data_IF_842806872925
#
_entry.id   IF_842806872925
#
_cell.length_a   1.000
_cell.length_b   1.000
_cell.length_c   1.000
_cell.angle_alpha   90.00
_cell.angle_beta   90.00
_cell.angle_gamma   90.00
#
_symmetry.space_group_name_H-M   'P 1'
#
loop_
_entity.id
_entity.type
_entity.pdbx_description
1 polymer ?
#
# COMPACT_ATOMS: atom_id res chain seq x y z
N UNK A 1 19.45 -21.68 8.48
CA UNK A 1 18.17 -22.37 8.36
C UNK A 1 17.64 -22.06 10.07
N UNK A 2 17.28 -20.95 9.83
CA UNK A 2 16.73 -20.00 11.40
C UNK A 2 14.99 -19.89 11.58
N UNK A 3 14.69 -20.32 12.47
CA UNK A 3 13.69 -20.47 12.47
C UNK A 3 12.50 -19.01 12.75
N UNK A 4 11.71 -18.78 11.57
CA UNK A 4 10.64 -18.00 11.86
C UNK A 4 9.43 -18.38 12.89
N UNK A 5 9.98 -17.66 13.86
CA UNK A 5 9.09 -17.20 14.72
C UNK A 5 6.96 -16.67 14.69
N UNK A 6 6.40 -17.69 14.58
CA UNK A 6 5.33 -17.44 14.12
C UNK A 6 4.02 -16.93 15.24
N UNK A 7 4.74 -15.55 15.66
CA UNK A 7 3.62 -14.60 16.70
C UNK A 7 3.13 -13.28 15.84
N UNK A 8 2.53 -13.60 15.08
CA UNK A 8 1.65 -12.71 14.23
C UNK A 8 0.44 -12.32 14.96
N UNK A 9 0.19 -11.66 16.18
CA UNK A 9 -1.20 -11.65 17.28
C UNK A 9 -1.33 -9.73 16.66
N UNK A 10 -2.33 -10.02 15.72
CA UNK A 10 -3.08 -8.67 15.42
C UNK A 10 -4.09 -8.83 16.17
N UNK A 11 -4.86 -8.08 17.31
CA UNK A 11 -5.40 -7.92 18.26
C UNK A 11 -6.65 -7.15 16.80
N UNK A 12 -7.89 -7.60 16.87
CA UNK A 12 -9.03 -7.10 16.53
C UNK A 12 -10.09 -6.20 16.85
N UNK A 13 -9.90 -4.89 16.11
CA UNK A 13 -11.43 -4.11 16.58
C UNK A 13 -12.25 -4.93 15.84
N UNK A 14 -13.29 -5.09 17.01
CA UNK A 14 -14.73 -5.67 16.64
C UNK A 14 -15.37 -5.36 15.11
N UNK A 15 -15.45 -6.51 14.32
CA UNK A 15 -16.07 -6.23 13.18
C UNK A 15 -17.67 -6.32 13.72
N UNK A 16 -18.34 -5.50 12.69
CA UNK A 16 -19.90 -5.41 12.72
C UNK A 16 -19.83 -6.12 11.83
N UNK A 17 -20.60 -6.96 11.82
CA UNK A 17 -21.04 -8.20 10.41
C UNK A 17 -20.30 -9.36 10.40
N UNK A 18 -20.32 -10.38 10.96
CA UNK A 18 -19.12 -11.25 10.69
C UNK A 18 -19.76 -12.33 9.79
N UNK A 19 -19.31 -12.04 8.60
CA UNK A 19 -19.61 -13.25 7.89
C UNK A 19 -18.92 -14.48 7.71
N UNK A 20 -19.65 -15.72 8.93
CA UNK A 20 -18.68 -16.70 9.43
C UNK A 20 -19.04 -17.42 7.91
N UNK A 21 -17.57 -17.79 7.42
CA UNK A 21 -17.78 -18.80 6.34
C UNK A 21 -17.35 -18.15 5.02
N UNK A 22 -16.86 -17.02 4.71
CA UNK A 22 -17.09 -16.16 3.89
C UNK A 22 -15.40 -16.13 2.77
N UNK A 23 -15.53 -16.64 1.71
CA UNK A 23 -13.98 -16.61 1.01
C UNK A 23 -13.51 -15.43 1.07
N UNK A 24 -12.53 -14.87 1.52
CA UNK A 24 -11.56 -13.82 1.94
C UNK A 24 -10.85 -13.22 0.35
N UNK A 25 -10.25 -12.71 0.04
CA UNK A 25 -10.33 -11.94 -1.38
C UNK A 25 -9.02 -11.24 -1.19
N UNK A 26 -7.94 -10.77 -2.21
CA UNK A 26 -6.98 -9.61 -2.25
C UNK A 26 -7.38 -8.49 -2.79
N UNK A 27 -7.40 -7.28 -2.05
CA UNK A 27 -7.63 -6.21 -2.27
C UNK A 27 -6.52 -5.11 -2.82
N UNK A 28 -6.36 -5.34 -4.17
CA UNK A 28 -5.00 -4.49 -4.75
C UNK A 28 -5.76 -2.89 -5.10
N UNK A 29 -5.18 -2.36 -4.55
CA UNK A 29 -5.50 -1.01 -4.64
C UNK A 29 -3.92 0.16 -5.61
N UNK A 30 -3.99 0.36 -6.66
CA UNK A 30 -3.33 0.99 -7.44
C UNK A 30 -3.75 2.19 -7.77
N UNK A 31 -2.38 3.40 -7.87
CA UNK A 31 -2.77 4.72 -8.79
C UNK A 31 -1.80 5.79 -8.35
N UNK A 32 -1.85 6.64 -9.01
CA UNK A 32 -1.03 8.07 -8.56
C UNK A 32 -1.14 8.66 -7.26
N UNK A 33 0.20 9.51 -6.74
CA UNK A 33 0.34 9.95 -5.42
C UNK A 33 -0.94 11.05 -5.23
N UNK A 34 -1.34 10.90 -3.90
CA UNK A 34 -2.64 11.80 -3.59
C UNK A 34 -3.62 11.76 -4.26
N UNK A 35 -4.26 10.85 -4.71
CA UNK A 35 -5.50 10.27 -5.47
C UNK A 35 -6.17 9.63 -4.22
N UNK A 36 -5.80 9.38 -2.56
CA UNK A 36 -6.60 8.93 -1.44
C UNK A 36 -6.43 7.53 -1.18
N UNK A 37 -5.69 6.93 -1.82
CA UNK A 37 -5.60 5.38 -1.65
C UNK A 37 -5.40 4.85 -0.40
N UNK A 38 -4.57 5.37 0.12
CA UNK A 38 -4.07 5.02 1.62
C UNK A 38 -4.91 5.32 2.68
N UNK A 39 -6.02 6.62 2.74
CA UNK A 39 -6.91 6.68 3.42
C UNK A 39 -8.33 5.54 2.99
N UNK A 40 -8.51 5.58 1.70
CA UNK A 40 -9.43 4.69 1.37
C UNK A 40 -9.48 3.16 1.80
N UNK A 41 -8.19 2.64 1.51
CA UNK A 41 -7.66 1.40 1.48
C UNK A 41 -8.13 0.82 3.09
N UNK A 42 -7.53 2.10 3.59
CA UNK A 42 -7.68 1.52 5.38
C UNK A 42 -8.66 1.35 5.78
N UNK A 43 -9.72 2.41 5.44
CA UNK A 43 -11.46 2.47 5.97
C UNK A 43 -12.00 0.90 5.16
N UNK A 44 -11.31 0.90 4.01
CA UNK A 44 -12.47 -0.37 3.40
C UNK A 44 -11.68 -1.95 4.39
N UNK A 45 -10.56 -1.71 5.19
CA UNK A 45 -9.94 -3.31 5.37
C UNK A 45 -11.13 -3.09 6.86
N UNK A 46 -11.23 -1.70 7.47
CA UNK A 46 -11.59 -1.64 8.62
C UNK A 46 -13.19 -2.16 8.64
N UNK A 47 -13.71 -2.17 7.43
CA UNK A 47 -15.11 -2.36 7.15
C UNK A 47 -15.17 -3.57 6.95
N UNK A 48 -14.31 -4.59 5.93
CA UNK A 48 -14.32 -5.80 5.91
C UNK A 48 -14.02 -6.45 6.55
N UNK A 49 -13.04 -6.15 7.80
CA UNK A 49 -12.62 -6.95 8.66
C UNK A 49 -11.50 -7.62 8.01
N UNK A 50 -10.74 -6.79 7.13
CA UNK A 50 -9.18 -7.13 6.23
C UNK A 50 -8.08 -6.89 7.28
N UNK A 51 -6.86 -6.80 6.32
CA UNK A 51 -5.82 -6.14 7.40
C UNK A 51 -5.54 -5.54 6.12
N UNK A 52 -4.91 -4.33 6.59
CA UNK A 52 -4.37 -3.04 5.53
C UNK A 52 -3.18 -3.03 5.72
N UNK A 53 -2.63 -3.03 4.55
CA UNK A 53 -1.26 -2.94 4.19
C UNK A 53 -0.86 -2.01 3.59
N UNK A 54 0.09 -0.98 4.14
CA UNK A 54 0.50 0.47 3.35
C UNK A 54 2.24 -0.20 3.07
N UNK A 55 1.96 -0.37 1.62
CA UNK A 55 3.13 -0.68 0.46
C UNK A 55 3.78 0.93 0.72
N UNK A 56 3.86 1.50 0.63
CA UNK A 56 4.40 3.50 0.67
C UNK A 56 5.77 2.92 1.84
N UNK A 57 4.73 2.85 2.74
CA UNK A 57 5.34 2.84 4.43
C UNK A 57 6.90 1.82 3.87
N UNK A 58 6.44 0.84 3.81
CA UNK A 58 7.45 -0.43 3.55
C UNK A 58 8.96 -0.04 2.53
N UNK A 59 8.82 0.90 1.53
CA UNK A 59 9.52 1.45 0.67
C UNK A 59 10.07 2.92 1.59
N UNK A 60 9.68 3.56 2.17
CA UNK A 60 10.01 4.16 3.47
C UNK A 60 10.87 4.20 4.63
N UNK A 61 10.42 2.96 4.95
CA UNK A 61 11.17 2.10 5.91
C UNK A 61 12.38 1.63 5.62
N UNK A 62 12.76 1.21 4.20
CA UNK A 62 13.74 0.79 3.40
C UNK A 62 14.66 2.01 3.15
N UNK A 63 14.02 3.17 2.75
CA UNK A 63 14.37 4.68 2.21
C UNK A 63 15.13 4.79 3.86
N UNK A 64 14.46 4.91 4.71
CA UNK A 64 14.93 5.56 6.44
C UNK A 64 16.31 5.14 6.45
N UNK A 65 16.69 3.85 6.51
CA UNK A 65 17.73 2.32 6.81
C UNK A 65 18.66 3.20 6.11
N UNK A 66 18.63 3.25 4.77
CA UNK A 66 19.61 3.20 3.76
C UNK A 66 20.15 4.97 3.99
N UNK A 67 19.48 6.08 4.89
CA UNK A 67 19.94 6.91 4.66
C UNK A 67 20.47 7.39 6.12
N UNK A 68 19.81 6.58 6.91
CA UNK A 68 20.86 6.15 8.58
C UNK A 68 22.03 5.48 8.27
N UNK A 69 22.48 4.72 7.04
CA UNK A 69 23.39 3.88 7.37
C UNK A 69 24.42 4.50 6.34
N UNK A 70 23.99 5.43 5.36
CA UNK A 70 24.81 6.24 4.55
C UNK A 70 24.73 4.78 3.45
N UNK A 71 24.00 3.91 3.27
CA UNK A 71 24.52 3.38 1.93
C UNK A 71 24.25 4.36 0.81
N UNK A 72 25.17 3.28 0.07
CA UNK A 72 25.76 3.76 -1.48
C UNK A 72 24.51 3.01 -2.48
N UNK A 73 23.80 4.04 -3.08
CA UNK A 73 22.67 3.46 -3.81
C UNK A 73 23.61 2.98 -5.29
N UNK A 74 24.81 3.57 -6.13
CA UNK A 74 25.31 2.55 -6.92
C UNK A 74 25.91 1.36 -6.67
N UNK A 75 26.29 1.33 -5.33
CA UNK A 75 26.75 -0.05 -5.22
C UNK A 75 25.71 -1.46 -4.93
N UNK A 76 25.32 -1.85 -5.89
CA UNK A 76 24.62 -3.64 -5.85
C UNK A 76 24.72 -4.18 -4.47
N UNK A 77 26.05 -4.54 -4.35
CA UNK A 77 26.65 -4.76 -3.25
C UNK A 77 26.02 -4.36 -1.35
N UNK A 78 26.20 -2.76 -1.80
CA UNK A 78 26.01 -2.53 -0.50
C UNK A 78 24.22 -2.64 -0.21
N UNK A 79 23.98 -2.24 -1.24
CA UNK A 79 22.32 -2.38 -1.19
C UNK A 79 21.98 -3.71 -1.05
N UNK A 80 22.49 -4.80 -1.51
CA UNK A 80 21.83 -6.54 -0.96
C UNK A 80 22.51 -6.41 0.20
N UNK A 81 23.78 -6.05 0.86
CA UNK A 81 23.82 -6.29 1.92
C UNK A 81 23.23 -5.50 3.24
N UNK A 82 22.50 -4.32 2.84
CA UNK A 82 21.70 -3.32 3.97
C UNK A 82 20.09 -4.15 3.68
N UNK A 83 19.62 -4.32 2.59
CA UNK A 83 18.09 -5.33 2.74
C UNK A 83 18.20 -6.50 3.56
N UNK A 84 19.89 -7.55 3.33
CA UNK A 84 19.40 -8.28 4.41
C UNK A 84 19.49 -8.11 5.56
N UNK A 85 19.63 -6.55 6.20
CA UNK A 85 19.62 -6.50 7.49
C UNK A 85 18.26 -5.64 7.88
N UNK A 86 17.46 -5.65 6.77
CA UNK A 86 16.50 -4.92 7.31
C UNK A 86 14.74 -5.86 7.47
N UNK A 87 14.50 -5.83 8.48
CA UNK A 87 13.12 -6.48 8.95
C UNK A 87 12.00 -5.05 9.12
N UNK A 88 11.18 -5.66 8.68
CA UNK A 88 9.98 -4.56 8.68
C UNK A 88 8.82 -5.68 8.96
N UNK A 89 8.35 -5.04 9.94
CA UNK A 89 6.65 -5.56 10.58
C UNK A 89 5.84 -4.03 10.57
N UNK A 90 4.30 -4.54 11.10
CA UNK A 90 3.72 -4.51 10.87
C UNK A 90 2.60 -4.73 12.85
N UNK A 91 2.75 -3.38 13.26
CA UNK A 91 1.81 -3.68 14.78
C UNK A 91 0.84 -2.64 14.79
N UNK A 92 -0.25 -3.51 15.34
CA UNK A 92 -1.51 -1.92 15.94
C UNK A 92 -1.24 -1.44 17.27
N UNK A 93 -1.53 -0.23 17.29
CA UNK A 93 -1.61 0.56 18.26
C UNK A 93 -2.91 0.23 19.04
N UNK A 94 -2.53 -0.27 20.16
CA UNK A 94 -3.81 -0.66 21.41
C UNK A 94 -4.15 0.52 21.72
N UNK A 95 -3.88 1.65 21.69
CA UNK A 95 -4.70 2.80 22.04
C UNK A 95 -5.40 3.57 20.80
N UNK A 96 -4.61 3.64 20.12
CA UNK A 96 -5.19 4.20 18.59
C UNK A 96 -6.07 3.31 17.86
N UNK A 97 -5.42 1.95 17.62
CA UNK A 97 -5.82 1.26 16.84
C UNK A 97 -5.13 1.28 15.44
N UNK A 98 -4.30 1.85 14.95
CA UNK A 98 -4.03 2.34 14.20
C UNK A 98 -2.43 1.49 13.74
N UNK A 99 -2.41 0.89 12.10
CA UNK A 99 -0.97 0.26 12.05
C UNK A 99 -0.13 0.98 12.03
N UNK A 100 1.15 0.65 13.10
CA UNK A 100 2.35 1.61 12.84
C UNK A 100 3.52 0.66 12.63
N UNK A 101 4.28 1.53 11.55
CA UNK A 101 5.31 0.42 10.63
C UNK A 101 6.60 0.03 11.75
N UNK A 102 7.12 -1.04 12.06
CA UNK A 102 8.51 -1.02 12.42
C UNK A 102 9.45 -1.58 11.84
N UNK A 103 10.68 -0.95 11.89
CA UNK A 103 11.93 -1.11 10.96
C UNK A 103 12.96 -1.17 12.33
N UNK A 104 13.47 -2.97 12.28
CA UNK A 104 14.11 -3.95 12.95
C UNK A 104 13.64 -3.64 14.44
N UNK A 105 12.55 -3.79 14.69
CA UNK A 105 11.88 -3.63 16.11
C UNK A 105 11.57 -2.16 16.67
N UNK A 106 11.77 -1.06 15.72
CA UNK A 106 11.87 0.09 16.29
C UNK A 106 10.63 0.95 15.59
N UNK A 107 9.55 1.24 16.73
CA UNK A 107 8.25 2.25 15.34
C UNK A 107 9.39 3.42 14.65
N UNK A 108 8.65 3.77 13.64
CA UNK A 108 9.40 4.32 12.98
C UNK A 108 8.12 5.03 12.37
N UNK A 109 6.89 4.82 12.55
CA UNK A 109 6.14 5.57 11.88
C UNK A 109 5.99 7.18 11.31
N UNK A 110 6.82 7.81 12.70
CA UNK A 110 6.43 9.28 12.18
C UNK A 110 7.94 9.57 11.34
N UNK A 111 8.93 9.00 11.54
CA UNK A 111 10.33 9.09 10.85
C UNK A 111 9.85 8.75 9.83
N UNK A 112 9.53 7.38 9.02
CA UNK A 112 9.71 7.69 7.46
C UNK A 112 8.24 8.43 6.61
N UNK A 113 7.55 9.46 7.79
CA UNK A 113 7.07 10.22 6.91
C UNK A 113 7.88 11.51 6.82
N UNK A 114 9.05 11.98 7.03
CA UNK A 114 9.59 13.00 7.43
C UNK A 114 10.03 13.67 6.05
N UNK A 115 10.54 14.67 5.53
CA UNK A 115 10.94 15.26 4.30
C UNK A 115 11.92 14.50 3.77
N UNK A 116 13.18 14.09 4.40
CA UNK A 116 14.19 13.49 4.06
C UNK A 116 13.98 12.41 3.29
N UNK A 117 13.06 11.39 4.02
CA UNK A 117 12.90 9.55 3.61
C UNK A 117 11.65 10.32 2.45
N UNK A 118 11.08 10.91 2.76
CA UNK A 118 9.66 11.10 1.20
C UNK A 118 10.59 12.00 0.03
N UNK A 119 11.65 12.86 0.21
CA UNK A 119 12.13 13.44 -1.31
C UNK A 119 13.16 12.36 -1.46
N UNK A 120 13.61 11.16 -0.87
CA UNK A 120 14.81 9.95 -1.62
C UNK A 120 13.95 8.62 -1.97
N UNK A 121 12.79 8.51 -1.89
CA UNK A 121 11.66 7.30 -1.55
C UNK A 121 11.73 6.88 -3.02
N UNK A 122 11.71 8.05 -3.99
CA UNK A 122 11.64 7.36 -5.57
C UNK A 122 12.70 6.66 -6.37
N UNK A 123 13.73 7.55 -5.80
CA UNK A 123 14.77 7.53 -6.07
C UNK A 123 15.38 5.32 -5.36
N UNK A 124 15.36 5.73 -4.35
CA UNK A 124 15.71 4.11 -3.28
C UNK A 124 14.26 2.68 -4.14
N UNK A 125 13.23 3.67 -4.46
CA UNK A 125 12.03 2.36 -4.53
C UNK A 125 12.43 2.55 -6.09
N UNK A 126 13.06 2.42 -7.09
CA UNK A 126 13.60 2.32 -8.08
C UNK A 126 14.36 1.08 -8.39
N UNK A 127 15.12 0.98 -7.27
CA UNK A 127 16.47 0.02 -7.21
C UNK A 127 15.59 -1.34 -7.80
N UNK A 128 15.99 -2.22 -8.28
CA UNK A 128 15.60 -3.47 -8.47
C UNK A 128 15.19 -4.16 -7.16
N UNK A 129 17.00 -4.56 -7.04
CA UNK A 129 16.80 -5.52 -5.67
C UNK A 129 16.19 -4.79 -4.55
N UNK A 130 16.16 -3.66 -3.89
CA UNK A 130 14.92 -3.25 -3.17
C UNK A 130 13.66 -3.93 -3.80
N UNK A 131 13.04 -3.67 -5.16
CA UNK A 131 11.73 -3.78 -5.46
C UNK A 131 11.70 -5.77 -5.22
N UNK A 132 12.59 -6.25 -5.18
CA UNK A 132 12.51 -7.90 -5.77
C UNK A 132 12.34 -8.14 -4.11
N UNK A 133 12.95 -7.35 -3.30
CA UNK A 133 12.60 -7.73 -1.88
C UNK A 133 11.60 -7.53 -0.86
N UNK A 134 10.83 -5.97 -1.89
CA UNK A 134 9.42 -5.99 -1.37
C UNK A 134 8.63 -6.36 -1.94
N UNK A 135 8.51 -7.03 -3.29
CA UNK A 135 7.37 -7.58 -3.62
C UNK A 135 7.64 -9.25 -2.99
N UNK A 136 8.58 -9.77 -2.97
CA UNK A 136 8.38 -10.89 -1.95
C UNK A 136 7.71 -10.78 -0.30
N UNK A 137 8.20 -9.60 0.29
CA UNK A 137 7.70 -9.50 1.56
C UNK A 137 6.11 -9.45 1.56
N UNK A 138 5.61 -8.45 0.17
CA UNK A 138 4.04 -7.77 0.23
C UNK A 138 3.36 -9.56 -0.40
N UNK A 139 4.07 -10.45 -0.82
CA UNK A 139 3.06 -11.33 -1.19
C UNK A 139 3.17 -12.73 0.25
N UNK A 140 4.09 -12.34 0.89
CA UNK A 140 4.15 -13.29 1.94
C UNK A 140 3.34 -12.80 3.00
N UNK A 141 2.82 -11.31 3.12
CA UNK A 141 2.12 -10.69 3.90
C UNK A 141 0.49 -10.79 3.42
N UNK A 142 0.47 -11.33 2.20
CA UNK A 142 -0.83 -11.69 1.27
C UNK A 142 -1.14 -12.89 1.54
N UNK A 143 -0.22 -14.07 1.62
CA UNK A 143 -0.43 -14.97 1.59
C UNK A 143 -2.00 -15.78 2.34
N UNK A 144 -2.35 -15.50 3.22
CA UNK A 144 -3.90 -15.87 3.90
C UNK A 144 -4.99 -14.70 3.37
N UNK A 145 -4.85 -14.57 2.53
CA UNK A 145 -6.19 -13.36 1.85
C UNK A 145 -6.63 -12.56 2.51
N UNK A 146 -7.76 -11.68 2.46
CA UNK A 146 -8.48 -10.79 3.80
C UNK A 146 -7.35 -9.83 3.76
N UNK A 147 -7.25 -9.44 2.53
CA UNK A 147 -6.02 -8.27 3.18
C UNK A 147 -6.64 -6.89 1.96
N UNK A 148 -6.34 -5.47 2.18
CA UNK A 148 -6.15 -4.46 1.32
C UNK A 148 -5.07 -3.75 1.22
N UNK A 149 -4.34 -3.60 0.20
CA UNK A 149 -3.13 -3.18 -0.09
C UNK A 149 -3.09 -2.30 -1.03
N UNK A 150 -2.78 -0.86 -0.72
CA UNK A 150 -2.10 0.14 -1.90
C UNK A 150 -0.45 0.10 -2.13
N UNK A 151 -0.96 0.66 -3.33
CA UNK A 151 0.33 0.41 -3.80
C UNK A 151 0.86 1.45 -5.40
N UNK A 152 1.77 1.28 -6.12
CA UNK A 152 1.67 1.24 -7.87
C UNK A 152 1.43 0.16 -8.87
N UNK A 153 1.99 -1.20 -7.80
CA UNK A 153 1.79 -2.42 -8.76
C UNK A 153 1.90 -3.33 -8.23
N UNK A 154 0.76 -2.89 -7.16
CA UNK A 154 -0.05 -4.19 -6.71
C UNK A 154 -0.48 -5.18 -7.60
N UNK A 155 -1.78 -4.51 -8.34
CA UNK A 155 -2.52 -5.25 -8.87
C UNK A 155 -2.00 -5.48 -10.64
N UNK A 156 -0.97 -5.34 -10.93
CA UNK A 156 0.04 -5.73 -11.83
C UNK A 156 1.36 -6.71 -11.96
N UNK A 157 1.96 -6.66 -10.77
CA UNK A 157 3.14 -7.14 -10.14
C UNK A 157 3.26 -8.01 -9.08
N UNK A 158 2.44 -7.42 -7.66
CA UNK A 158 2.63 -8.30 -6.63
C UNK A 158 1.53 -9.32 -6.57
N UNK A 159 0.11 -8.93 -6.91
CA UNK A 159 -1.04 -9.76 -6.82
C UNK A 159 -1.38 -9.75 -7.84
N UNK A 160 -0.92 -10.04 -9.31
CA UNK A 160 -1.93 -10.00 -10.89
C UNK A 160 -3.08 -10.91 -10.61
N UNK A 161 -3.38 -11.90 -9.81
CA UNK A 161 -4.13 -12.64 -9.50
C UNK A 161 -5.30 -12.07 -8.25
N UNK A 162 -5.15 -10.52 -7.81
CA UNK A 162 -6.09 -10.55 -7.07
C UNK A 162 -7.66 -10.16 -7.52
N UNK A 163 -8.08 -10.96 -6.75
CA UNK A 163 -9.97 -11.20 -7.02
C UNK A 163 -10.71 -9.47 -7.36
N UNK A 164 -9.75 -8.52 -6.08
CA UNK A 164 -10.61 -7.63 -6.56
C UNK A 164 -9.22 -6.29 -6.86
N UNK A 165 -9.33 -6.17 -8.56
CA UNK A 165 -8.53 -4.36 -8.58
C UNK A 165 -8.90 -3.43 -8.80
N UNK A 166 -8.37 -2.43 -8.21
CA UNK A 166 -8.46 -1.09 -8.15
C UNK A 166 -7.79 0.05 -9.13
N UNK A 167 -8.07 0.95 -9.58
CA UNK A 167 -6.64 2.23 -10.09
C UNK A 167 -7.41 3.26 -9.79
N UNK A 168 -7.14 3.68 -8.71
CA UNK A 168 -7.51 5.11 -8.55
C UNK A 168 -6.32 6.45 -9.04
N UNK A 169 -7.85 7.11 -9.60
CA UNK A 169 -7.03 8.46 -10.24
C UNK A 169 -7.71 9.87 -9.56
N UNK A 170 -7.34 11.19 -9.67
CA UNK A 170 -7.52 12.11 -9.61
C UNK A 170 -6.95 13.57 -10.44
N UNK A 171 -7.99 14.48 -10.55
CA UNK A 171 -7.67 15.53 -11.28
C UNK A 171 -5.79 16.12 -10.63
N UNK A 172 -5.11 16.76 -11.40
CA UNK A 172 -3.83 17.02 -10.55
C UNK A 172 -3.47 18.31 -9.65
N UNK A 173 -4.64 18.90 -9.92
CA UNK A 173 -5.11 20.20 -8.67
C UNK A 173 -5.95 19.33 -7.68
N UNK A 174 -6.32 18.79 -7.94
CA UNK A 174 -7.57 18.27 -6.59
C UNK A 174 -6.21 17.22 -5.47
N UNK A 175 -5.36 16.56 -6.75
CA UNK A 175 -4.36 16.19 -5.49
C UNK A 175 -3.43 16.51 -5.11
N UNK A 176 -2.53 17.97 -5.55
CA UNK A 176 -2.02 18.94 -5.21
C UNK A 176 -2.91 19.77 -3.74
N UNK A 177 -3.90 19.76 -3.73
CA UNK A 177 -4.68 20.10 -2.39
C UNK A 177 -5.05 19.17 -1.73
N UNK A 178 -4.85 18.34 -1.58
CA UNK A 178 -5.29 17.58 -0.53
C UNK A 178 -4.24 17.66 -0.01
N UNK A 179 -2.85 17.35 -1.07
CA UNK A 179 -1.59 17.59 -0.06
C UNK A 179 -1.24 18.80 0.53
N UNK A 180 -1.64 19.80 -0.04
CA UNK A 180 -1.31 21.12 0.65
C UNK A 180 -2.19 20.39 1.93
N UNK A 181 -3.35 21.04 2.02
CA UNK A 181 -4.14 20.51 3.35
C UNK A 181 -3.44 19.53 4.08
N UNK A 182 -2.83 18.50 3.78
CA UNK A 182 -2.02 17.71 4.78
C UNK A 182 -0.79 18.29 5.13
N UNK A 183 0.02 19.01 4.40
CA UNK A 183 1.20 19.60 4.89
C UNK A 183 1.03 20.84 5.83
N UNK A 184 -0.21 21.69 5.29
CA UNK A 184 -0.93 22.90 6.59
C UNK A 184 -0.88 21.85 7.94
N UNK A 185 -1.84 20.84 8.06
CA UNK A 185 -1.87 20.04 9.31
C UNK A 185 -0.90 19.69 10.02
N UNK A 186 0.33 19.74 9.00
CA UNK A 186 1.48 19.37 10.38
C UNK A 186 2.11 20.63 10.28
N UNK A 187 2.13 21.69 10.30
CA UNK A 187 2.27 22.93 9.93
C UNK A 187 3.44 23.48 9.31
N UNK A 188 3.61 22.60 8.05
CA UNK A 188 4.23 23.05 6.87
C UNK A 188 3.46 24.21 5.78
N UNK A 189 4.38 24.88 5.57
CA UNK A 189 3.70 25.74 4.59
C UNK A 189 4.42 25.63 3.17
N UNK A 190 3.55 25.27 2.25
CA UNK A 190 4.52 25.01 0.69
C UNK A 190 3.23 25.67 -0.36
N UNK A 191 4.17 26.32 -1.20
CA UNK A 191 3.43 26.53 -2.15
C UNK A 191 2.68 25.39 -3.36
N UNK A 192 1.21 25.71 -3.93
CA UNK A 192 0.70 24.68 -4.57
C UNK A 192 1.27 24.49 -5.74
N UNK A 193 1.66 25.86 -6.36
CA UNK A 193 2.59 25.35 -7.45
C UNK A 193 3.69 24.29 -7.33
N UNK A 194 4.53 24.10 -5.88
CA UNK A 194 5.62 23.41 -5.84
C UNK A 194 5.14 21.97 -5.50
N UNK A 195 4.20 21.69 -5.01
CA UNK A 195 3.22 20.88 -4.46
C UNK A 195 3.02 20.03 -5.99
N UNK A 196 2.16 20.51 -7.32
CA UNK A 196 2.00 20.31 -8.03
C UNK A 196 2.85 19.55 -8.94
N UNK A 197 3.68 20.11 -9.12
CA UNK A 197 5.21 19.83 -9.85
C UNK A 197 6.12 18.64 -8.97
N UNK A 198 6.30 18.97 -7.90
CA UNK A 198 6.40 17.49 -6.88
C UNK A 198 5.59 16.26 -7.51
N UNK A 199 4.65 16.35 -7.35
CA UNK A 199 3.12 14.96 -7.58
C UNK A 199 3.40 14.91 -9.35
N UNK A 200 3.75 15.54 -9.93
CA UNK A 200 4.24 15.34 -11.43
C UNK A 200 5.37 14.51 -11.78
N UNK A 201 6.40 15.67 -11.56
CA UNK A 201 7.77 14.38 -11.05
C UNK A 201 7.71 12.87 -10.48
N UNK A 202 6.95 13.01 -9.27
CA UNK A 202 7.04 11.52 -8.99
C UNK A 202 6.09 11.07 -9.53
N UNK A 203 4.63 11.39 -10.33
CA UNK A 203 4.17 10.59 -11.10
C UNK A 203 4.67 10.07 -12.57
N UNK A 204 5.51 11.29 -12.76
CA UNK A 204 6.72 10.63 -14.02
C UNK A 204 7.72 9.56 -13.64
N UNK A 205 8.18 9.33 -12.58
CA UNK A 205 9.01 8.65 -12.45
C UNK A 205 8.52 7.17 -12.24
N UNK A 206 6.80 7.17 -11.30
CA UNK A 206 6.45 5.95 -11.27
C UNK A 206 6.24 5.10 -12.63
N UNK A 207 5.55 5.89 -13.35
CA UNK A 207 5.31 5.36 -14.68
C UNK A 207 6.10 5.19 -15.70
N UNK A 208 7.40 5.96 -15.88
CA UNK A 208 8.39 5.33 -16.67
C UNK A 208 9.37 4.50 -15.85
N UNK A 209 9.76 4.17 -14.94
CA UNK A 209 10.60 3.33 -14.20
C UNK A 209 10.71 1.90 -14.83
N UNK A 210 11.46 1.38 -14.87
CA UNK A 210 12.00 -0.24 -15.97
C UNK A 210 11.62 -0.87 -15.37
N UNK A 211 11.27 -0.99 -13.91
CA UNK A 211 11.07 -2.30 -13.16
C UNK A 211 9.67 -2.21 -12.48
N UNK A 212 8.53 -2.67 -12.95
CA UNK A 212 7.05 -2.74 -12.61
C UNK A 212 6.33 -1.17 -12.67
N UNK A 213 6.29 -0.50 -13.63
CA UNK A 213 5.81 0.47 -13.64
C UNK A 213 4.50 0.81 -13.10
N UNK A 214 4.03 1.94 -12.45
CA UNK A 214 2.45 2.31 -12.37
C UNK A 214 2.26 2.20 -13.63
N UNK A 215 1.04 1.14 -14.09
CA UNK A 215 -0.19 0.88 -14.83
C UNK A 215 -1.12 0.39 -14.18
N UNK A 216 -2.23 1.27 -15.02
CA UNK A 216 -3.62 0.22 -14.96
C UNK A 216 -3.63 -1.41 -15.22
N UNK A 217 -3.87 -2.37 -14.23
CA UNK A 217 -4.01 -3.55 -15.06
C UNK A 217 -5.50 -3.64 -16.10
N UNK A 218 -5.37 -4.75 -16.83
CA UNK A 218 -6.49 -4.55 -17.91
C UNK A 218 -7.88 -4.89 -17.05
N UNK A 219 -8.16 -5.55 -15.88
CA UNK A 219 -8.92 -6.14 -15.10
C UNK A 219 -9.29 -5.14 -14.02
N UNK A 220 -8.41 -3.72 -14.04
CA UNK A 220 -8.97 -3.44 -12.54
C UNK A 220 -9.70 -2.24 -13.27
N UNK A 221 -10.70 -2.14 -12.21
CA UNK A 221 -11.60 -1.00 -12.50
C UNK A 221 -11.14 0.26 -11.53
N UNK A 222 -11.52 1.63 -12.55
CA UNK A 222 -11.18 2.83 -12.52
C UNK A 222 -12.65 3.15 -11.35
N UNK A 223 -11.33 3.84 -10.59
CA UNK A 223 -12.03 4.82 -9.60
C UNK A 223 -11.32 6.56 -9.69
N UNK A 224 -12.53 7.62 -10.32
CA UNK A 224 -11.94 8.63 -10.37
C UNK A 224 -12.33 8.99 -8.92
N UNK A 225 -11.33 10.18 -8.01
CA UNK A 225 -11.87 10.67 -6.99
C UNK A 225 -11.98 11.93 -6.62
N UNK A 226 -11.72 12.38 -8.15
CA UNK A 226 -11.85 13.97 -8.05
C UNK A 226 -13.00 14.71 -7.51
N UNK A 227 -14.38 14.04 -7.23
CA UNK A 227 -15.21 14.80 -7.11
C UNK A 227 -15.71 13.79 -5.93
N UNK A 228 -15.12 13.10 -5.48
CA UNK A 228 -15.49 12.14 -4.66
C UNK A 228 -15.38 12.59 -2.80
N UNK A 229 -16.12 12.11 -1.95
CA UNK A 229 -15.91 12.25 -0.44
C UNK A 229 -15.14 10.88 -0.13
N UNK A 230 -13.92 10.99 0.72
CA UNK A 230 -13.86 9.53 1.54
C UNK A 230 -14.83 8.33 1.47
N UNK A 231 -15.63 9.23 2.26
CA UNK A 231 -17.19 7.70 2.28
C UNK A 231 -17.47 7.30 1.17
N UNK A 232 -17.87 8.59 0.22
CA UNK A 232 -18.38 7.83 -1.18
C UNK A 232 -17.34 6.37 -1.54
N UNK A 233 -15.86 6.98 -1.84
CA UNK A 233 -14.84 6.08 -2.24
C UNK A 233 -14.83 5.46 -1.50
N UNK A 234 -14.73 4.93 -0.20
CA UNK A 234 -14.78 3.69 0.61
C UNK A 234 -16.30 2.87 0.26
N UNK A 235 -17.27 3.42 0.07
CA UNK A 235 -18.72 2.47 -0.39
C UNK A 235 -18.28 1.63 -1.41
N UNK A 236 -17.98 3.09 -2.02
CA UNK A 236 -17.32 2.37 -3.69
C UNK A 236 -16.74 0.70 -3.69
N UNK A 237 -16.12 1.20 -3.32
CA UNK A 237 -14.52 -0.27 -3.28
C UNK A 237 -15.38 -1.23 -2.49
N UNK A 238 -15.76 -0.76 -1.00
CA UNK A 238 -16.50 -2.23 -0.09
C UNK A 238 -17.93 -2.44 -1.44
N UNK A 239 -18.73 -2.31 -1.83
CA UNK A 239 -19.52 -2.56 -2.81
C UNK A 239 -18.92 -3.48 -3.85
N UNK A 240 -17.99 -3.07 -4.59
CA UNK A 240 -17.04 -4.18 -5.77
C UNK A 240 -16.36 -5.39 -4.89
N UNK A 241 -16.01 -4.99 -3.46
CA UNK A 241 -15.42 -5.96 -3.25
C UNK A 241 -16.94 -7.11 -2.87
N UNK A 242 -18.12 -6.45 -2.31
CA UNK A 242 -19.30 -7.72 -1.78
C UNK A 242 -19.45 -8.44 -3.06
N UNK A 243 -19.14 -7.59 -4.14
CA UNK A 243 -20.10 -8.29 -5.67
C UNK A 243 -18.56 -9.57 -6.24
N UNK A 244 -17.69 -9.41 -5.70
CA UNK A 244 -16.64 -10.12 -6.08
C UNK A 244 -16.65 -10.98 -5.12
N UNK A 245 -16.75 -11.29 -4.17
CA UNK A 245 -17.19 -11.95 -3.07
C UNK A 245 -18.46 -13.06 -2.98
N UNK A 246 -19.18 -12.31 -3.62
CA UNK A 246 -20.23 -12.93 -4.30
C UNK A 246 -20.03 -13.56 -5.02
N UNK A 247 -19.65 -13.18 -6.47
CA UNK A 247 -19.14 -14.08 -7.40
C UNK A 247 -17.88 -15.63 -6.97
N UNK A 248 -16.95 -15.54 -6.68
CA UNK A 248 -16.16 -16.22 -6.36
C UNK A 248 -16.78 -17.34 -4.77
N UNK A 249 -17.82 -16.95 -4.50
CA UNK A 249 -18.45 -18.01 -3.76
C UNK A 249 -19.48 -18.92 -4.65
N UNK A 250 -19.90 -18.57 -5.29
CA UNK A 250 -20.42 -18.81 -6.72
C UNK A 250 -19.54 -20.29 -7.86
N UNK A 251 -18.41 -19.20 -8.29
CA UNK A 251 -17.60 -20.28 -8.76
C UNK A 251 -17.15 -21.67 -7.23
N UNK A 252 -16.38 -21.23 -6.75
CA UNK A 252 -16.54 -22.80 -5.46
C UNK A 252 -17.77 -23.49 -5.52
N UNK A 253 -18.82 -22.83 -5.40
CA UNK A 253 -20.40 -24.08 -5.29
C UNK A 253 -19.98 -24.36 -6.69
N UNK A 254 -20.28 -24.35 -7.59
CA UNK A 254 -20.16 -24.93 -9.07
C UNK A 254 -18.78 -25.62 -9.26
N UNK A 255 -18.21 -25.87 -8.98
CA UNK A 255 -17.06 -26.31 -8.64
C UNK A 255 -16.97 -27.74 -7.46
N UNK A 256 -17.85 -27.20 -6.90
CA UNK A 256 -18.34 -28.88 -6.02
C UNK A 256 -19.11 -29.17 -6.16
N UNK A 257 -20.15 -29.02 -7.26
CA UNK A 257 -21.34 -29.49 -7.68
C UNK A 257 -20.68 -30.49 -8.96
N UNK A 258 -19.85 -30.41 -9.66
CA UNK A 258 -19.12 -31.19 -10.95
C UNK A 258 -17.87 -32.21 -10.40
N UNK A 259 -17.49 -31.85 -8.99
CA UNK A 259 -16.35 -32.84 -8.39
C UNK A 259 -17.23 -34.60 -7.78
#
# INVERSE_FOLDING_TARGET
>A
MGLINDSYQFHRATPVNTFSGSTKIIIAIDGHSGCGKSTTARQVAVQLGYTYIDTGAMYRAVTLYFIQHKIDLASEKAVREALAKIHITFEGDPETGTIQTHLNGQNVEEEIRKLPVANAVPEVSAIPDVRKAMVGLQQKLGHNRGIVMDGRDIGTHVFPHAELKVFMTADSLVRAERRRIELQAKGEQVELAEIAQNLEKRDHLDTTRTESPLRKASDAQLLDTSHLSIAGQVEWVVQQAYLTITSELHREYSKSMEA
#
